data_IF_549190377511
#
_entry.id   IF_549190377511
#
_cell.length_a   1.000
_cell.length_b   1.000
_cell.length_c   1.000
_cell.angle_alpha   90.00
_cell.angle_beta   90.00
_cell.angle_gamma   90.00
#
_symmetry.space_group_name_H-M   'P 1'
#
loop_
_entity.id
_entity.type
_entity.pdbx_description
1 polymer ?
#
# COMPACT_ATOMS: atom_id res chain seq x y z
N UNK A 1 14.19 -15.44 -7.09
CA UNK A 1 13.15 -16.01 -7.77
C UNK A 1 13.54 -16.80 -9.35
N UNK A 2 13.29 -17.31 -9.78
CA UNK A 2 13.23 -17.67 -11.49
C UNK A 2 12.37 -16.83 -12.23
N UNK A 3 12.94 -16.20 -13.02
CA UNK A 3 12.17 -15.09 -13.88
C UNK A 3 10.57 -15.73 -14.64
N UNK A 4 10.39 -17.45 -14.26
CA UNK A 4 9.42 -17.95 -15.23
C UNK A 4 8.37 -18.20 -14.02
N UNK A 5 8.67 -17.85 -12.70
CA UNK A 5 7.67 -18.41 -11.67
C UNK A 5 6.81 -17.07 -11.51
N UNK A 6 5.21 -17.43 -11.83
CA UNK A 6 3.91 -16.92 -11.23
C UNK A 6 4.10 -16.85 -9.82
N UNK A 7 4.23 -15.75 -9.07
CA UNK A 7 4.52 -15.70 -7.76
C UNK A 7 2.71 -15.86 -7.10
N UNK A 8 2.40 -14.93 -8.07
CA UNK A 8 0.53 -14.45 -7.67
C UNK A 8 0.00 -16.34 -7.47
N UNK A 9 0.37 -17.15 -8.55
CA UNK A 9 -0.14 -18.53 -8.78
C UNK A 9 0.25 -19.20 -7.94
N UNK A 10 2.03 -19.22 -7.17
CA UNK A 10 2.51 -19.93 -6.77
C UNK A 10 2.23 -19.57 -5.15
N UNK A 11 1.54 -18.71 -4.59
CA UNK A 11 1.24 -18.28 -3.47
C UNK A 11 -0.61 -18.34 -3.31
N UNK A 12 -0.91 -19.33 -4.55
CA UNK A 12 -2.68 -19.00 -4.08
C UNK A 12 -3.59 -18.34 -4.06
N UNK A 13 -3.07 -16.79 -5.01
CA UNK A 13 -3.41 -15.26 -4.92
C UNK A 13 -4.17 -15.27 -6.07
N UNK A 14 -5.71 -14.38 -6.70
CA UNK A 14 -6.34 -14.64 -7.40
C UNK A 14 -5.91 -12.90 -8.58
N UNK A 15 -5.77 -13.14 -9.75
CA UNK A 15 -5.24 -11.72 -9.92
C UNK A 15 -6.62 -11.07 -10.82
N UNK A 16 -7.16 -9.74 -10.42
CA UNK A 16 -8.56 -8.99 -11.41
C UNK A 16 -7.49 -7.72 -12.34
N UNK A 17 -7.98 -7.34 -13.36
CA UNK A 17 -7.89 -6.33 -14.10
C UNK A 17 -7.70 -5.22 -13.28
N UNK A 18 -6.83 -4.08 -13.48
CA UNK A 18 -6.58 -2.68 -13.03
C UNK A 18 -7.83 -1.87 -14.47
N UNK A 19 -8.09 -1.03 -13.85
CA UNK A 19 -9.60 0.44 -14.60
C UNK A 19 -8.60 1.28 -15.50
N UNK A 20 -7.53 1.54 -15.21
CA UNK A 20 -6.34 2.86 -15.61
C UNK A 20 -5.08 2.37 -15.98
N UNK A 21 -4.54 1.31 -15.51
CA UNK A 21 -3.41 0.90 -15.63
C UNK A 21 -3.46 -1.04 -16.02
N UNK A 22 -2.30 -1.24 -16.56
CA UNK A 22 -1.88 -2.45 -17.63
C UNK A 22 -1.26 -3.58 -16.11
N UNK A 23 -0.86 -3.06 -15.29
CA UNK A 23 -0.45 -3.90 -13.96
C UNK A 23 -1.89 -4.74 -12.99
N UNK A 24 -2.27 -5.88 -12.94
CA UNK A 24 -3.59 -6.70 -12.51
C UNK A 24 -3.16 -5.92 -11.31
N UNK A 25 -4.14 -6.25 -10.31
CA UNK A 25 -4.64 -6.37 -8.52
C UNK A 25 -4.85 -7.56 -8.21
N UNK A 26 -5.06 -7.43 -7.01
CA UNK A 26 -4.87 -9.04 -6.08
C UNK A 26 -6.42 -8.83 -5.71
N UNK A 27 -7.46 -9.69 -5.87
CA UNK A 27 -8.74 -10.10 -5.34
C UNK A 27 -8.59 -10.27 -3.80
N UNK A 28 -8.16 -10.61 -3.14
CA UNK A 28 -7.91 -10.79 -1.70
C UNK A 28 -7.37 -9.61 -0.74
N UNK A 29 -7.02 -8.68 -1.94
CA UNK A 29 -6.67 -7.26 -0.74
C UNK A 29 -7.89 -6.34 -1.22
N UNK A 30 -8.17 -5.79 -0.08
CA UNK A 30 -9.36 -5.31 0.22
C UNK A 30 -9.21 -3.76 -0.30
N UNK A 31 -7.96 -2.94 -0.45
CA UNK A 31 -7.90 -2.03 -1.42
C UNK A 31 -6.69 -2.14 -2.01
N UNK A 32 -6.73 -0.84 -2.70
CA UNK A 32 -5.61 -0.86 -4.45
C UNK A 32 -5.53 0.28 -4.57
N UNK A 33 -4.31 0.59 -4.83
CA UNK A 33 -4.22 1.92 -5.92
C UNK A 33 -3.38 1.66 -7.13
N UNK A 34 -3.90 2.10 -7.93
CA UNK A 34 -3.59 2.51 -9.32
C UNK A 34 -2.57 3.26 -9.03
N UNK A 35 -0.94 2.99 -10.00
CA UNK A 35 -0.43 3.96 -10.19
C UNK A 35 0.53 3.88 -11.39
N UNK A 36 0.56 5.58 -11.85
CA UNK A 36 1.54 5.89 -12.70
C UNK A 36 2.99 5.85 -12.60
N UNK A 37 4.46 5.54 -12.50
CA UNK A 37 5.37 5.70 -12.29
C UNK A 37 5.60 6.88 -12.68
N UNK A 38 6.34 8.24 -12.00
CA UNK A 38 6.74 9.54 -12.21
C UNK A 38 8.34 9.39 -11.82
N UNK A 39 8.88 9.27 -11.50
CA UNK A 39 10.00 8.96 -10.96
C UNK A 39 10.46 7.52 -10.22
N UNK A 40 11.93 7.23 -10.72
CA UNK A 40 12.68 6.28 -10.05
C UNK A 40 14.14 6.56 -9.73
N UNK A 41 14.34 6.59 -8.89
CA UNK A 41 15.65 7.29 -7.91
C UNK A 41 16.45 6.12 -7.29
N UNK A 42 17.53 5.60 -8.43
CA UNK A 42 18.58 4.47 -7.61
C UNK A 42 19.57 5.05 -6.69
N UNK A 43 19.46 4.54 -5.23
CA UNK A 43 20.21 4.40 -4.57
C UNK A 43 21.46 4.21 -4.57
N UNK A 44 22.29 5.31 -3.89
CA UNK A 44 23.93 4.54 -4.00
C UNK A 44 23.98 3.60 -3.10
N UNK A 45 24.79 2.41 -3.51
CA UNK A 45 25.13 1.02 -2.78
C UNK A 45 26.53 1.03 -2.98
N UNK A 46 27.97 0.35 -1.59
CA UNK A 46 28.67 -0.38 -2.08
C UNK A 46 29.16 -1.40 -2.71
N UNK A 47 27.38 -2.04 -3.06
CA UNK A 47 27.90 -3.06 -3.57
C UNK A 47 26.44 -3.31 -4.66
N UNK A 48 26.74 -3.71 -6.23
CA UNK A 48 26.11 -3.76 -7.27
C UNK A 48 24.71 -5.43 -7.03
N UNK A 49 25.51 -5.74 -5.85
CA UNK A 49 24.30 -7.28 -5.56
C UNK A 49 23.28 -7.03 -5.22
N UNK A 50 22.89 -6.03 -4.30
CA UNK A 50 21.34 -5.63 -4.03
C UNK A 50 21.42 -3.68 -4.35
N UNK A 51 20.85 -3.33 -5.19
CA UNK A 51 20.42 -2.32 -5.14
C UNK A 51 19.18 -1.85 -4.84
N UNK A 52 18.70 -0.40 -3.95
CA UNK A 52 18.18 0.24 -3.50
C UNK A 52 17.52 1.04 -4.28
N UNK A 53 16.06 1.06 -5.11
CA UNK A 53 14.87 1.71 -5.36
C UNK A 53 14.49 2.80 -4.48
N UNK A 54 14.46 3.97 -4.92
CA UNK A 54 12.76 4.57 -4.40
C UNK A 54 12.06 4.68 -5.89
N UNK A 55 11.13 4.60 -5.74
CA UNK A 55 10.07 4.74 -6.69
C UNK A 55 8.89 5.55 -6.46
N UNK A 56 8.61 7.06 -7.24
CA UNK A 56 7.64 7.90 -6.78
C UNK A 56 6.59 7.64 -7.92
N UNK A 57 5.36 7.04 -7.51
CA UNK A 57 4.14 6.99 -8.29
C UNK A 57 2.90 8.10 -7.78
N UNK A 58 2.17 8.20 -9.03
CA UNK A 58 1.23 8.70 -8.72
C UNK A 58 -0.06 7.93 -8.88
N UNK A 59 -0.34 7.76 -8.08
CA UNK A 59 -2.58 7.89 -7.74
C UNK A 59 -3.20 8.17 -8.45
N UNK A 60 -3.14 7.01 -9.84
CA UNK A 60 -4.45 7.52 -10.46
C UNK A 60 -5.94 6.73 -10.76
N UNK A 61 -5.86 5.94 -9.50
CA UNK A 61 -7.53 5.14 -9.16
C UNK A 61 -7.14 4.54 -8.11
N UNK A 62 -8.08 4.13 -7.28
CA UNK A 62 -8.12 3.84 -5.69
C UNK A 62 -9.53 2.64 -5.93
N UNK A 63 -9.38 1.65 -5.36
CA UNK A 63 -10.40 0.57 -5.05
C UNK A 63 -10.07 0.31 -3.86
N UNK A 64 -11.59 0.47 -2.84
CA UNK A 64 -11.56 0.10 -1.82
C UNK A 64 -13.09 -0.78 -1.35
N UNK A 65 -12.68 -1.92 -0.77
CA UNK A 65 -14.36 -2.60 -0.56
C UNK A 65 -15.11 -2.13 -0.15
N UNK A 66 -15.79 -2.08 -0.26
CA UNK A 66 -17.22 -1.51 0.90
C UNK A 66 -17.86 -1.74 2.11
N UNK A 67 -17.09 -3.43 1.93
CA UNK A 67 -17.00 -3.60 3.70
C UNK A 67 -16.16 -3.09 4.33
N UNK A 68 -15.02 -2.83 3.91
CA UNK A 68 -13.84 -1.66 4.53
C UNK A 68 -14.03 -0.28 4.59
N UNK A 69 -15.28 0.04 4.48
CA UNK A 69 -16.02 1.62 4.38
C UNK A 69 -16.48 1.83 5.53
N UNK A 70 -16.83 3.15 6.09
CA UNK A 70 -18.18 2.92 7.45
C UNK A 70 -18.08 4.80 7.33
N UNK A 71 -19.20 5.15 7.27
CA UNK A 71 -19.40 6.87 7.36
C UNK A 71 -18.45 7.67 6.30
N UNK A 72 -18.03 7.26 4.65
CA UNK A 72 -17.30 7.58 3.68
C UNK A 72 -16.27 7.72 4.14
N UNK A 73 -15.41 6.57 5.11
CA UNK A 73 -14.06 6.62 5.39
C UNK A 73 -13.88 5.07 5.26
N UNK A 74 -12.63 5.04 5.54
CA UNK A 74 -11.83 3.89 5.59
C UNK A 74 -12.00 3.34 6.67
N UNK A 75 -12.46 1.84 7.65
CA UNK A 75 -12.41 1.46 8.85
C UNK A 75 -11.62 0.39 8.84
N UNK A 76 -10.21 1.07 9.24
CA UNK A 76 -9.21 0.37 9.38
C UNK A 76 -9.29 -0.64 10.29
N UNK A 77 -10.36 -0.80 11.18
CA UNK A 77 -10.36 -2.46 12.14
C UNK A 77 -10.78 -3.66 10.85
N UNK A 78 -11.43 -3.32 9.93
CA UNK A 78 -12.04 -4.13 9.09
C UNK A 78 -10.80 -4.29 7.85
N UNK A 79 -9.74 -3.64 7.35
CA UNK A 79 -9.18 -3.53 6.48
C UNK A 79 -7.76 -4.54 6.90
N UNK A 80 -7.98 -5.05 8.17
CA UNK A 80 -6.96 -6.12 8.59
C UNK A 80 -5.84 -6.21 8.16
N UNK A 81 -4.85 -4.70 7.76
CA UNK A 81 -3.65 -4.92 7.23
C UNK A 81 -2.52 -5.63 8.09
N UNK A 82 -1.47 -5.80 8.18
CA UNK A 82 -0.07 -6.37 8.37
C UNK A 82 0.42 -5.47 8.44
N UNK A 83 2.07 -4.91 9.09
CA UNK A 83 2.97 -4.52 9.05
C UNK A 83 4.38 -5.47 9.36
N UNK A 84 4.98 -4.91 8.42
CA UNK A 84 6.53 -5.67 8.55
C UNK A 84 7.46 -5.05 9.87
N UNK A 85 7.50 -5.73 10.57
CA UNK A 85 8.81 -5.48 11.60
C UNK A 85 9.87 -5.95 11.04
N UNK A 86 11.05 -6.42 12.15
CA UNK A 86 12.21 -6.51 11.88
C UNK A 86 12.06 -8.56 11.62
N UNK A 87 13.45 -8.62 11.39
CA UNK A 87 13.79 -10.23 11.31
C UNK A 87 12.62 -10.73 9.95
N UNK A 88 11.95 -11.83 10.35
CA UNK A 88 10.42 -11.97 9.87
C UNK A 88 9.29 -11.96 10.65
N UNK A 89 9.16 -10.79 11.50
CA UNK A 89 8.29 -10.69 12.68
C UNK A 89 7.02 -10.05 11.66
N UNK A 90 6.04 -9.93 11.95
CA UNK A 90 4.75 -9.36 11.33
C UNK A 90 3.63 -8.91 12.38
N UNK A 91 3.24 -7.56 12.39
CA UNK A 91 2.04 -7.16 13.10
C UNK A 91 1.17 -6.78 12.84
N UNK A 92 -0.49 -6.98 13.78
CA UNK A 92 -1.32 -6.15 13.26
C UNK A 92 -1.64 -5.12 13.97
N UNK A 93 -2.63 -4.31 12.87
CA UNK A 93 -2.59 -2.76 13.93
C UNK A 93 -3.18 -3.44 15.59
N UNK A 94 -2.67 -2.30 16.28
CA UNK A 94 -3.52 -2.37 17.74
C UNK A 94 -4.87 -1.62 17.87
N UNK A 95 -4.58 -0.91 19.01
CA UNK A 95 -5.49 0.04 19.20
C UNK A 95 -5.65 1.24 18.32
N UNK A 96 -6.63 1.46 17.79
CA UNK A 96 -6.95 2.85 16.88
C UNK A 96 -7.88 3.72 17.39
N UNK A 97 -7.41 5.05 18.06
CA UNK A 97 -8.23 6.38 18.70
C UNK A 97 -8.38 7.68 17.73
N UNK A 98 -9.09 8.41 17.87
CA UNK A 98 -9.43 9.60 17.36
C UNK A 98 -8.15 10.67 18.19
N UNK A 99 -7.63 10.87 17.72
CA UNK A 99 -6.66 12.23 18.08
C UNK A 99 -7.23 13.80 16.90
N UNK A 100 -7.76 14.66 17.71
CA UNK A 100 -8.12 16.00 17.17
C UNK A 100 -6.76 16.85 17.27
N UNK A 101 -6.48 17.66 15.93
CA UNK A 101 -5.85 18.44 15.80
C UNK A 101 -5.64 19.29 17.36
N UNK A 102 -4.55 19.68 17.95
CA UNK A 102 -3.91 20.60 19.15
C UNK A 102 -4.52 21.73 18.43
N UNK A 103 -5.52 22.97 18.80
CA UNK A 103 -5.48 24.35 17.99
C UNK A 103 -4.26 25.07 17.70
N UNK A 104 -4.54 25.59 16.44
CA UNK A 104 -3.30 26.89 16.37
C UNK A 104 -3.82 28.11 16.74
N UNK A 105 -3.29 28.91 17.73
CA UNK A 105 -3.55 30.12 18.02
C UNK A 105 -4.68 30.94 17.31
N UNK A 106 -5.72 31.06 17.02
CA UNK A 106 -6.23 32.38 16.40
C UNK A 106 -5.43 33.61 16.31
N UNK A 107 -4.60 34.13 15.45
CA UNK A 107 -4.02 35.30 15.03
C UNK A 107 -5.86 36.23 14.74
N UNK A 108 -5.50 37.28 16.11
CA UNK A 108 -6.49 38.28 16.88
C UNK A 108 -5.90 39.31 15.74
N UNK A 109 -6.12 39.53 14.51
CA UNK A 109 -6.30 41.02 13.87
C UNK A 109 -7.63 41.23 13.59
#
# INVERSE_FOLDING_TARGET
>A
WDSEIDEISEVGLTSIQSRLVKPMRIVESPIHFECKTIKVIHLPSSSDQNPSNIVFGEVVGVHIEDSCMSDGKVDYGRVKQVSRLGYMDFGRIGEIFIMPRPYTKKEQG
#
